data_IF_817778247245
#
_entry.id   IF_817778247245
#
_cell.length_a   1.000
_cell.length_b   1.000
_cell.length_c   1.000
_cell.angle_alpha   90.00
_cell.angle_beta   90.00
_cell.angle_gamma   90.00
#
_symmetry.space_group_name_H-M   'P 1'
#
loop_
_entity.id
_entity.type
_entity.pdbx_description
1 polymer ?
#
# COMPACT_ATOMS: atom_id res chain seq x y z
N UNK A 1 3.10 -1.33 -11.84
CA UNK A 1 1.80 -1.85 -12.23
C UNK A 1 0.65 -1.67 -10.71
N UNK A 2 0.80 -2.22 -9.78
CA UNK A 2 -0.71 -2.75 -8.99
C UNK A 2 -0.56 -0.98 -8.22
N UNK A 3 0.38 -0.70 -7.99
CA UNK A 3 0.21 1.05 -7.30
C UNK A 3 -0.90 1.70 -7.98
N UNK A 4 -0.11 2.02 -9.44
CA UNK A 4 -0.72 2.39 -10.55
C UNK A 4 -2.58 2.17 -10.47
N UNK A 5 -2.74 0.75 -10.46
CA UNK A 5 -4.01 0.67 -11.15
C UNK A 5 -4.83 1.48 -9.32
N UNK A 6 -4.28 0.95 -8.28
CA UNK A 6 -5.02 1.40 -7.22
C UNK A 6 -5.15 2.76 -7.15
N UNK A 7 -4.06 3.68 -7.46
CA UNK A 7 -4.11 5.52 -8.03
C UNK A 7 -5.39 5.43 -8.67
N UNK A 8 -5.34 4.76 -9.69
CA UNK A 8 -6.18 5.04 -10.66
C UNK A 8 -7.89 5.24 -10.06
N UNK A 9 -8.17 3.89 -9.59
CA UNK A 9 -9.05 3.11 -8.86
C UNK A 9 -9.84 4.22 -7.87
N UNK A 10 -8.59 4.75 -7.25
CA UNK A 10 -9.22 5.46 -5.82
C UNK A 10 -9.40 6.91 -6.30
N UNK A 11 -8.89 7.24 -8.14
CA UNK A 11 -9.07 8.52 -8.16
C UNK A 11 -10.54 8.85 -9.34
N UNK A 12 -10.66 7.48 -9.74
CA UNK A 12 -12.37 7.10 -10.38
C UNK A 12 -13.29 7.12 -9.22
N UNK A 13 -13.22 6.56 -8.19
CA UNK A 13 -14.19 6.32 -7.24
C UNK A 13 -14.26 7.87 -6.49
N UNK A 14 -13.27 8.55 -5.83
CA UNK A 14 -13.68 9.57 -4.73
C UNK A 14 -12.94 11.01 -5.43
N UNK A 15 -13.14 11.06 -6.97
CA UNK A 15 -12.58 12.36 -7.60
C UNK A 15 -11.56 13.08 -7.79
N UNK A 16 -10.64 12.41 -6.70
CA UNK A 16 -9.19 12.73 -6.38
C UNK A 16 -8.36 11.43 -5.63
N UNK A 17 -7.16 11.57 -6.20
CA UNK A 17 -6.06 10.33 -5.52
C UNK A 17 -6.29 11.04 -3.86
N UNK A 18 -6.03 10.21 -3.26
CA UNK A 18 -5.76 10.72 -1.81
C UNK A 18 -4.54 10.03 -1.12
N UNK A 19 -3.64 9.58 -2.23
CA UNK A 19 -2.14 9.17 -1.69
C UNK A 19 -2.40 8.87 -0.73
N UNK A 20 -2.16 7.41 -0.74
CA UNK A 20 -2.55 6.15 0.57
C UNK A 20 -1.57 6.81 1.65
N UNK A 21 -1.47 6.23 2.62
CA UNK A 21 -0.70 6.42 3.64
C UNK A 21 0.56 5.42 3.62
N UNK A 22 -0.56 4.20 3.82
CA UNK A 22 0.02 2.95 3.47
C UNK A 22 -0.66 1.67 2.44
N UNK A 23 -0.11 0.79 1.83
CA UNK A 23 -0.75 -0.48 0.69
C UNK A 23 0.06 -1.52 1.16
N UNK A 24 -1.01 -2.59 1.33
CA UNK A 24 -0.18 -3.80 1.64
C UNK A 24 -0.93 -4.48 1.14
N UNK A 25 -0.38 -5.36 0.10
CA UNK A 25 -0.51 -6.32 -1.55
C UNK A 25 -0.48 -7.61 -0.82
N UNK A 26 -0.90 -8.50 -0.68
CA UNK A 26 -0.39 -9.87 -0.23
C UNK A 26 -0.53 -10.38 -1.48
N UNK A 27 0.79 -11.15 -2.28
CA UNK A 27 0.98 -11.92 -3.33
C UNK A 27 0.85 -13.67 -3.29
N UNK A 28 0.11 -14.38 -3.84
CA UNK A 28 0.08 -16.29 -4.15
C UNK A 28 0.81 -16.49 -5.81
N UNK A 29 1.34 -17.23 -5.39
CA UNK A 29 2.21 -17.75 -6.71
C UNK A 29 0.65 -18.26 -7.84
N UNK A 30 1.14 -18.11 -8.71
CA UNK A 30 -0.15 -18.61 -9.82
C UNK A 30 -0.32 -20.23 -10.40
N UNK A 31 1.43 -20.85 -9.94
CA UNK A 31 1.42 -22.15 -10.89
C UNK A 31 1.87 -21.75 -11.99
N UNK A 32 1.80 -20.87 -12.67
CA UNK A 32 2.86 -20.61 -13.73
C UNK A 32 4.18 -19.97 -13.40
N UNK A 33 5.03 -19.67 -12.87
CA UNK A 33 6.41 -19.01 -12.21
C UNK A 33 5.70 -17.76 -12.56
N UNK A 34 4.85 -17.60 -12.14
CA UNK A 34 4.34 -15.71 -12.03
C UNK A 34 3.44 -15.66 -10.28
N UNK A 35 2.87 -14.69 -10.30
CA UNK A 35 1.97 -14.06 -8.93
C UNK A 35 0.71 -13.36 -9.19
N UNK A 36 -0.52 -13.51 -8.46
CA UNK A 36 -1.53 -13.04 -8.30
C UNK A 36 -1.85 -12.66 -7.46
N UNK A 37 -2.47 -11.35 -7.30
CA UNK A 37 -2.60 -10.56 -5.81
C UNK A 37 -3.99 -11.36 -5.22
N UNK A 38 -3.67 -12.18 -4.09
CA UNK A 38 -4.61 -12.51 -2.88
C UNK A 38 -5.28 -11.15 -2.15
N UNK A 39 -4.79 -10.40 -1.71
CA UNK A 39 -5.64 -9.20 -1.27
C UNK A 39 -5.12 -8.11 -0.95
N UNK A 40 -5.74 -7.06 -1.16
CA UNK A 40 -4.99 -5.47 -0.75
C UNK A 40 -5.94 -4.90 0.12
N UNK A 41 -4.79 -4.58 1.30
CA UNK A 41 -5.34 -3.87 2.72
C UNK A 41 -5.04 -2.78 2.95
N UNK A 42 -5.95 -1.91 2.64
CA UNK A 42 -5.86 -0.38 2.94
C UNK A 42 -5.90 0.62 3.89
N UNK A 43 -7.19 0.35 5.54
CA UNK A 43 -7.02 0.27 6.18
C UNK A 43 -6.55 -0.62 7.73
N UNK A 44 -6.54 -1.63 7.86
CA UNK A 44 -6.31 -2.19 8.74
C UNK A 44 -5.33 -3.47 8.75
N UNK A 45 -4.03 -2.99 8.57
CA UNK A 45 -3.53 -4.37 7.83
C UNK A 45 -2.01 -4.21 9.12
N UNK A 46 -1.75 -5.56 9.15
CA UNK A 46 0.09 -5.71 9.90
C UNK A 46 0.62 -5.14 9.11
N UNK A 47 1.58 -4.71 8.85
CA UNK A 47 2.95 -3.99 8.00
C UNK A 47 4.14 -4.35 8.19
N UNK A 48 3.95 -5.33 9.24
CA UNK A 48 5.51 -5.83 9.70
C UNK A 48 6.77 -5.41 9.81
N UNK A 49 6.01 -3.59 10.75
CA UNK A 49 7.63 -3.15 10.68
C UNK A 49 8.25 -3.35 11.36
N UNK A 50 8.41 -4.22 12.07
CA UNK A 50 9.74 -4.82 12.39
C UNK A 50 10.43 -5.52 11.57
N UNK A 51 10.00 -6.49 10.78
CA UNK A 51 10.85 -7.37 9.69
C UNK A 51 11.88 -6.95 8.40
N UNK A 52 11.96 -5.36 8.40
CA UNK A 52 12.32 -4.59 7.79
C UNK A 52 12.73 -3.66 7.68
N UNK A 53 14.17 -3.45 7.99
CA UNK A 53 15.53 -1.91 7.97
C UNK A 53 14.83 -1.23 7.76
N UNK A 54 14.32 0.12 8.63
CA UNK A 54 13.95 1.38 8.00
C UNK A 54 11.76 1.33 7.67
N UNK A 55 11.59 0.53 7.66
CA UNK A 55 10.06 0.36 7.51
C UNK A 55 9.18 0.90 8.69
N UNK A 56 9.50 1.05 9.97
CA UNK A 56 9.11 2.10 10.66
C UNK A 56 9.01 3.33 10.98
N UNK A 57 10.64 3.65 10.41
CA UNK A 57 10.99 5.09 9.78
C UNK A 57 10.28 5.91 8.64
N UNK A 58 10.15 4.81 7.79
CA UNK A 58 9.62 5.71 6.40
C UNK A 58 7.90 5.68 6.70
N UNK A 59 7.18 4.82 7.27
CA UNK A 59 6.18 4.86 7.99
C UNK A 59 5.89 6.12 8.64
N UNK A 60 6.89 6.53 9.43
CA UNK A 60 6.82 7.69 10.80
C UNK A 60 6.97 8.50 9.56
N UNK A 61 7.59 9.05 8.95
CA UNK A 61 7.70 10.07 7.94
C UNK A 61 6.65 10.27 7.10
N UNK A 62 5.87 9.34 6.74
CA UNK A 62 4.88 9.24 5.77
C UNK A 62 3.75 9.91 6.37
N UNK A 63 3.04 9.20 7.51
CA UNK A 63 2.44 10.06 9.08
C UNK A 63 2.83 11.64 9.10
N UNK A 64 4.12 11.71 9.43
CA UNK A 64 4.54 13.37 9.96
C UNK A 64 4.09 14.05 8.38
N UNK A 65 4.22 13.72 7.51
CA UNK A 65 3.89 14.22 6.65
C UNK A 65 2.46 14.78 6.26
N UNK A 66 1.67 14.34 6.63
CA UNK A 66 0.28 14.51 6.58
C UNK A 66 -0.33 15.44 7.35
N UNK A 67 0.70 15.34 8.74
CA UNK A 67 -0.03 15.73 10.02
C UNK A 67 0.54 17.34 10.02
N UNK A 68 1.30 18.16 9.02
CA UNK A 68 1.72 19.15 9.07
C UNK A 68 1.67 19.58 7.76
N UNK A 69 0.48 19.39 7.12
CA UNK A 69 0.24 19.90 6.27
C UNK A 69 -1.14 20.88 6.53
#
# INVERSE_FOLDING_TARGET
EIRRVLHDYVRERNGHDDLLLFNRVDLVPDGHGSFMVMEVSLVDADLYLGTTPRALGNFADAISARAHW
#
